data_IF_497233317475
#
_entry.id   IF_497233317475
#
_cell.length_a   1.000
_cell.length_b   1.000
_cell.length_c   1.000
_cell.angle_alpha   90.00
_cell.angle_beta   90.00
_cell.angle_gamma   90.00
#
_symmetry.space_group_name_H-M   'P 1'
#
loop_
_entity.id
_entity.type
_entity.pdbx_description
1 polymer ?
#
# COMPACT_ATOMS: atom_id res chain seq x y z
N UNK A 1 20.56 -3.96 5.57
CA UNK A 1 18.71 -3.39 6.24
C UNK A 1 17.89 -5.15 6.48
N UNK A 2 17.84 -5.73 7.40
CA UNK A 2 17.22 -6.78 7.71
C UNK A 2 16.39 -6.82 9.23
N UNK A 3 15.47 -6.02 9.02
CA UNK A 3 14.04 -6.36 9.93
C UNK A 3 12.90 -7.47 9.15
N UNK A 4 13.45 -8.80 9.30
CA UNK A 4 12.51 -10.11 8.96
C UNK A 4 11.02 -9.50 9.86
N UNK A 5 10.57 -8.47 10.44
CA UNK A 5 9.28 -8.16 10.84
C UNK A 5 8.26 -8.46 9.77
N UNK A 6 7.28 -9.49 10.17
CA UNK A 6 6.05 -9.57 9.17
C UNK A 6 4.66 -8.84 10.42
N UNK A 7 3.95 -8.17 9.22
CA UNK A 7 2.70 -7.48 10.00
C UNK A 7 1.75 -8.63 8.91
N UNK A 8 0.48 -8.85 9.74
CA UNK A 8 -0.72 -9.36 8.97
C UNK A 8 -2.04 -8.81 9.57
N UNK A 9 -2.97 -7.87 8.56
CA UNK A 9 -4.16 -7.69 9.15
C UNK A 9 -5.39 -8.51 8.28
N UNK A 10 -6.31 -8.81 9.17
CA UNK A 10 -7.22 -9.63 8.45
C UNK A 10 -8.46 -8.29 7.75
N UNK A 11 -8.64 -8.42 6.71
CA UNK A 11 -9.95 -7.29 6.31
C UNK A 11 -10.64 -7.71 5.26
N UNK A 12 -11.53 -6.88 5.39
CA UNK A 12 -13.29 -7.46 5.18
C UNK A 12 -13.20 -7.20 3.09
N UNK A 13 -12.81 -6.84 3.12
CA UNK A 13 -12.28 -7.51 1.22
C UNK A 13 -11.13 -6.38 0.40
N UNK A 14 -10.93 -6.29 -0.48
CA UNK A 14 -10.36 -6.09 -1.03
C UNK A 14 -10.09 -4.90 -2.21
N UNK A 15 -10.86 -3.43 -1.29
CA UNK A 15 -10.71 -2.55 -2.00
C UNK A 15 -9.82 -1.22 -1.49
N UNK A 16 -9.86 -0.40 -1.76
CA UNK A 16 -8.54 0.85 -1.28
C UNK A 16 -9.11 0.88 0.45
N UNK A 17 -9.87 1.57 0.65
CA UNK A 17 -10.41 1.80 2.00
C UNK A 17 -9.68 0.59 3.04
N UNK A 18 -10.02 -1.00 2.39
CA UNK A 18 -9.06 -1.46 3.50
C UNK A 18 -7.72 -1.69 3.54
N UNK A 19 -7.27 -1.62 2.24
CA UNK A 19 -6.04 -1.60 2.46
C UNK A 19 -5.48 -0.36 2.58
N UNK A 20 -5.59 0.80 3.00
CA UNK A 20 -5.73 1.85 3.82
C UNK A 20 -5.75 1.86 5.46
N UNK A 21 -6.50 0.99 5.53
CA UNK A 21 -7.04 0.36 7.04
C UNK A 21 -5.51 -0.12 7.83
N UNK A 22 -5.44 -0.98 6.75
CA UNK A 22 -5.00 -2.20 7.15
C UNK A 22 -3.42 -1.70 7.56
N UNK A 23 -2.81 -0.33 6.63
CA UNK A 23 -1.58 0.14 6.05
C UNK A 23 -1.70 0.90 7.46
N UNK A 24 -2.65 1.52 7.50
CA UNK A 24 -2.26 2.12 9.21
C UNK A 24 -2.52 1.95 10.43
N UNK A 25 -3.38 0.47 10.17
CA UNK A 25 -3.02 -0.12 12.10
C UNK A 25 -1.71 -0.60 11.99
N UNK A 26 -0.90 -1.14 10.47
CA UNK A 26 0.14 -1.24 10.98
C UNK A 26 1.17 -0.44 11.35
N UNK A 27 0.78 1.05 10.65
CA UNK A 27 2.04 1.78 11.19
C UNK A 27 1.72 2.23 12.65
N UNK A 28 0.63 2.57 13.07
CA UNK A 28 0.20 2.51 14.55
C UNK A 28 1.17 1.49 15.25
N UNK A 29 1.17 0.40 14.93
CA UNK A 29 1.56 -0.88 15.23
C UNK A 29 3.18 -0.77 15.74
N UNK A 30 3.93 0.14 14.54
CA UNK A 30 5.35 -0.22 14.55
C UNK A 30 5.44 1.30 15.09
N UNK A 31 4.69 2.54 15.41
CA UNK A 31 4.61 3.32 16.22
C UNK A 31 5.57 4.40 14.99
N UNK A 32 5.04 4.31 13.74
CA UNK A 32 6.00 4.64 12.30
C UNK A 32 5.43 5.20 11.38
N UNK A 33 5.70 5.90 10.71
CA UNK A 33 5.13 6.02 8.62
C UNK A 33 6.84 5.46 7.89
N UNK A 34 6.57 4.32 7.37
CA UNK A 34 7.70 4.17 6.27
C UNK A 34 7.36 4.56 4.95
N UNK A 35 9.34 5.94 4.95
CA UNK A 35 8.95 6.47 3.99
C UNK A 35 8.84 5.85 2.28
N UNK A 36 8.83 4.47 2.01
CA UNK A 36 8.79 4.02 1.11
C UNK A 36 7.62 2.38 1.20
N UNK A 37 6.71 2.61 0.42
CA UNK A 37 6.24 1.30 0.30
C UNK A 37 5.66 0.59 -1.14
N UNK A 38 6.52 -0.74 -0.72
CA UNK A 38 6.71 -1.47 -2.14
C UNK A 38 5.22 -2.62 -2.16
N UNK A 39 4.79 -2.29 -3.24
CA UNK A 39 3.19 -3.32 -3.27
C UNK A 39 3.83 -4.22 -4.58
N UNK A 40 3.35 -5.07 -4.28
CA UNK A 40 3.05 -6.45 -5.32
C UNK A 40 2.28 -6.56 -6.21
N UNK A 41 1.20 -7.37 -5.69
CA UNK A 41 -0.28 -6.78 -6.27
C UNK A 41 -1.72 -6.19 -5.52
N UNK A 42 -1.55 -5.00 -6.21
CA UNK A 42 -2.19 -3.92 -5.40
C UNK A 42 -3.40 -3.16 -5.80
N UNK A 43 -4.43 -4.80 -6.48
CA UNK A 43 -5.81 -4.51 -6.55
C UNK A 43 -6.76 -3.31 -5.70
N UNK A 44 -6.20 -3.37 -4.46
CA UNK A 44 -7.22 -2.63 -3.79
C UNK A 44 -6.51 -1.18 -4.16
N UNK A 45 -5.11 -0.68 -4.14
CA UNK A 45 -4.30 0.37 -4.24
C UNK A 45 -4.27 0.93 -5.17
N UNK A 46 -4.49 0.15 -6.69
CA UNK A 46 -4.56 0.29 -7.84
C UNK A 46 -4.53 -0.52 -8.79
N UNK A 47 -5.32 -0.61 -9.68
CA UNK A 47 -5.45 -1.73 -10.84
C UNK A 47 -4.55 -1.09 -11.86
N UNK A 48 -3.57 -2.67 -12.69
CA UNK A 48 -2.96 -2.80 -13.58
C UNK A 48 -4.01 -2.40 -14.97
N UNK A 49 -3.89 -1.27 -15.38
CA UNK A 49 -5.05 -0.90 -16.53
C UNK A 49 -4.29 -1.11 -18.12
N UNK A 50 -2.63 -1.10 -17.87
CA UNK A 50 -2.10 -1.91 -19.34
C UNK A 50 -0.63 -1.97 -18.72
N UNK A 51 0.27 -2.77 -19.36
CA UNK A 51 1.73 -3.30 -19.01
C UNK A 51 2.44 -1.95 -18.68
N UNK A 52 2.01 -0.89 -19.10
CA UNK A 52 2.67 0.47 -18.53
C UNK A 52 1.72 1.16 -17.58
N UNK A 53 0.74 1.17 -17.67
CA UNK A 53 -0.23 1.52 -16.61
C UNK A 53 -0.77 1.41 -15.52
N UNK A 54 -0.74 1.93 -14.46
CA UNK A 54 -1.37 1.51 -13.22
C UNK A 54 -2.08 2.87 -12.82
N UNK A 55 -3.17 2.46 -12.67
CA UNK A 55 -4.51 3.70 -12.26
C UNK A 55 -4.06 3.35 -11.15
N UNK A 56 -3.75 4.12 -10.22
CA UNK A 56 -4.20 4.64 -8.53
C UNK A 56 -5.44 4.94 -8.33
N UNK A 57 -5.92 4.20 -7.09
CA UNK A 57 -7.18 4.44 -6.56
C UNK A 57 -7.38 5.82 -6.09
N UNK A 58 -8.31 6.79 -5.54
CA UNK A 58 -8.16 7.83 -5.31
C UNK A 58 -7.59 8.57 -4.00
N UNK A 59 -8.58 7.16 -3.25
CA UNK A 59 -8.71 7.22 -1.35
C UNK A 59 -7.11 7.12 -1.61
N UNK A 60 -6.14 5.88 -2.16
CA UNK A 60 -4.97 5.60 -1.90
C UNK A 60 -3.97 6.77 -2.30
N UNK A 61 -4.44 7.53 -3.25
CA UNK A 61 -3.95 8.29 -3.69
C UNK A 61 -3.31 9.46 -2.64
N UNK A 62 -4.43 9.95 -2.08
CA UNK A 62 -4.82 10.50 -0.76
C UNK A 62 -4.25 10.08 0.45
N UNK A 63 -4.64 8.92 0.63
CA UNK A 63 -3.85 7.91 1.83
C UNK A 63 -2.11 8.15 1.72
N UNK A 64 -1.49 8.05 0.50
CA UNK A 64 -0.03 8.35 0.37
C UNK A 64 0.14 10.20 0.35
N UNK A 65 -0.37 10.93 -0.01
CA UNK A 65 -0.43 12.32 0.16
C UNK A 65 -0.54 12.83 1.56
N UNK A 66 -1.53 12.40 2.36
CA UNK A 66 -1.43 12.18 3.82
C UNK A 66 -0.17 12.03 4.79
N UNK A 67 0.26 10.60 4.52
CA UNK A 67 1.15 10.27 5.25
C UNK A 67 2.71 10.68 3.95
N UNK A 68 2.68 11.32 3.49
CA UNK A 68 4.37 11.85 2.59
C UNK A 68 5.02 10.53 2.28
N UNK A 69 4.72 9.22 1.64
CA UNK A 69 4.78 8.08 1.74
C UNK A 69 5.20 7.83 0.16
N UNK A 70 6.31 7.55 -0.60
CA UNK A 70 6.74 7.13 -1.50
C UNK A 70 6.01 5.55 -2.14
N UNK A 71 5.32 5.64 -3.38
CA UNK A 71 4.94 4.46 -3.29
C UNK A 71 5.59 3.51 -4.97
N UNK A 72 6.01 2.33 -4.44
CA UNK A 72 6.27 1.50 -6.21
C UNK A 72 5.73 0.41 -5.73
N UNK A 73 5.28 0.04 -7.09
CA UNK A 73 4.58 -0.81 -7.74
C UNK A 73 5.65 -2.02 -8.01
N UNK A 74 5.72 -2.80 -7.70
CA UNK A 74 6.82 -4.19 -8.40
C UNK A 74 6.35 -4.85 -9.59
N UNK A 75 7.38 -3.93 -10.55
CA UNK A 75 6.95 -4.39 -11.71
C UNK A 75 7.39 -6.34 -11.73
N UNK A 76 6.82 -6.89 -12.26
CA UNK A 76 7.13 -8.34 -12.90
C UNK A 76 7.69 -8.55 -14.04
N UNK A 77 8.69 -8.92 -14.49
CA UNK A 77 8.93 -9.33 -15.82
C UNK A 77 7.81 -10.06 -16.22
#
# INVERSE_FOLDING_TARGET
>A
PYSNMRYCAALPGENAECVCAGLRTVFEHIGAVPLTLVLDNATGAGHRVAWDRVSIVKVFELFVEHYRLETRFCNPN
#
